data_IF_069993671594
#
_entry.id   IF_069993671594
#
_cell.length_a   1.000
_cell.length_b   1.000
_cell.length_c   1.000
_cell.angle_alpha   90.00
_cell.angle_beta   90.00
_cell.angle_gamma   90.00
#
_symmetry.space_group_name_H-M   'P 1'
#
loop_
_entity.id
_entity.type
_entity.pdbx_description
1 polymer ?
#
# COMPACT_ATOMS: atom_id res chain seq x y z
N UNK A 1 0.15 -0.91 26.26
CA UNK A 1 0.24 -1.79 25.24
C UNK A 1 -0.02 -0.97 23.81
N UNK A 2 0.55 -0.89 23.46
CA UNK A 2 0.26 0.02 21.90
C UNK A 2 -0.80 -1.39 21.05
N UNK A 3 -2.11 -0.58 20.39
CA UNK A 3 -2.70 -1.33 19.88
C UNK A 3 -2.22 -1.80 18.35
N UNK A 4 -2.31 -3.48 18.57
CA UNK A 4 -2.06 -3.90 17.05
C UNK A 4 -3.16 -3.72 15.98
N UNK A 5 -2.49 -3.91 14.71
CA UNK A 5 -3.31 -3.20 14.05
C UNK A 5 -3.15 -3.83 12.78
N UNK A 6 -4.05 -4.12 11.62
CA UNK A 6 -4.34 -4.69 10.74
C UNK A 6 -3.96 -3.67 9.43
N UNK A 7 -2.46 -3.82 8.36
CA UNK A 7 -2.05 -2.35 7.52
C UNK A 7 -1.97 -3.65 6.49
N UNK A 8 -3.03 -2.75 5.40
CA UNK A 8 -2.03 -3.38 3.92
C UNK A 8 -1.97 -1.99 3.19
N UNK A 9 -0.34 -2.29 2.56
CA UNK A 9 0.17 -1.63 2.14
C UNK A 9 0.19 -1.46 0.73
N UNK A 10 -0.20 -0.78 0.06
CA UNK A 10 -0.78 -0.77 -1.62
C UNK A 10 0.11 -0.14 -2.30
N UNK A 11 0.51 -0.69 -3.13
CA UNK A 11 1.61 -0.13 -3.71
C UNK A 11 1.10 -0.92 -5.19
N UNK A 12 1.68 -0.41 -6.48
CA UNK A 12 1.08 -0.12 -8.02
C UNK A 12 2.55 0.06 -9.10
N UNK A 13 3.39 0.04 -8.40
CA UNK A 13 4.52 0.07 -9.26
C UNK A 13 5.77 -0.68 -9.18
N UNK A 14 6.13 -1.14 -10.39
CA UNK A 14 7.38 -2.35 -9.98
C UNK A 14 8.48 -2.20 -8.98
N UNK A 15 9.29 -3.45 -8.68
CA UNK A 15 10.57 -3.08 -8.00
C UNK A 15 11.49 -2.40 -8.41
N UNK A 16 11.70 -2.43 -9.18
CA UNK A 16 12.79 -1.56 -9.38
C UNK A 16 13.02 0.19 -8.86
N UNK A 17 12.01 0.07 -8.08
CA UNK A 17 12.02 1.51 -7.77
C UNK A 17 11.98 1.89 -6.24
N UNK A 18 12.32 2.83 -5.81
CA UNK A 18 13.15 2.82 -4.05
C UNK A 18 11.49 2.51 -3.44
N UNK A 19 10.54 3.57 -4.09
CA UNK A 19 9.09 3.28 -3.45
C UNK A 19 8.71 1.88 -2.86
N UNK A 20 9.21 1.16 -3.64
CA UNK A 20 8.66 -0.35 -3.68
C UNK A 20 9.81 -1.37 -2.09
N UNK A 21 10.76 -0.59 -2.81
CA UNK A 21 11.86 -1.16 -1.11
C UNK A 21 11.55 -0.42 -0.12
N UNK A 22 11.42 0.75 -0.75
CA UNK A 22 10.79 1.48 1.45
C UNK A 22 9.60 0.40 2.03
N UNK A 23 8.00 0.39 0.84
CA UNK A 23 7.33 0.08 1.12
C UNK A 23 7.65 -1.78 1.71
N UNK A 24 8.34 -2.20 1.46
CA UNK A 24 8.98 -3.53 2.03
C UNK A 24 9.56 -3.41 3.39
N UNK A 25 10.54 -2.43 3.35
CA UNK A 25 11.50 -2.24 4.62
C UNK A 25 9.97 -1.45 5.46
N UNK A 26 9.56 -0.75 5.19
CA UNK A 26 8.34 0.02 5.99
C UNK A 26 7.60 -1.64 6.84
N UNK A 27 7.26 -2.46 5.76
CA UNK A 27 6.31 -3.58 6.54
C UNK A 27 6.77 -4.54 7.37
N UNK A 28 8.69 -4.43 7.07
CA UNK A 28 9.15 -5.76 8.12
C UNK A 28 9.62 -5.06 9.13
N UNK A 29 9.11 -3.24 9.79
CA UNK A 29 9.82 -2.57 10.57
C UNK A 29 8.33 -2.25 11.15
N UNK A 30 6.91 -2.37 10.81
CA UNK A 30 5.42 -2.67 11.60
C UNK A 30 5.07 -3.79 11.91
N UNK A 31 5.76 -5.05 11.23
CA UNK A 31 5.39 -6.40 11.86
C UNK A 31 6.32 -6.41 12.94
N UNK A 32 7.62 -6.44 13.01
CA UNK A 32 8.40 -6.52 14.26
C UNK A 32 7.72 -5.23 15.30
N UNK A 33 7.27 -4.33 15.51
CA UNK A 33 6.43 -3.87 16.00
C UNK A 33 4.95 -4.43 16.44
N UNK A 34 4.24 -5.53 16.11
CA UNK A 34 3.54 -6.23 16.22
C UNK A 34 2.08 -5.92 15.86
N UNK A 35 2.51 -5.19 14.11
CA UNK A 35 0.93 -4.82 13.60
C UNK A 35 1.37 -6.15 12.61
N UNK A 36 -0.44 -6.74 12.46
CA UNK A 36 -0.47 -7.42 10.87
C UNK A 36 -0.25 -6.90 9.50
N UNK A 37 0.42 -7.28 8.59
CA UNK A 37 0.97 -6.64 7.71
C UNK A 37 -0.04 -7.63 6.34
N UNK A 38 -0.66 -6.68 5.49
CA UNK A 38 -0.83 -7.09 4.42
C UNK A 38 -0.33 -6.37 3.24
N UNK A 39 0.03 -6.71 2.05
CA UNK A 39 0.37 -6.24 0.91
C UNK A 39 -0.18 -6.29 -0.31
N UNK A 40 -0.74 -5.10 -1.20
CA UNK A 40 -1.45 -5.09 -2.43
C UNK A 40 -0.41 -4.51 -3.52
N UNK A 41 -0.11 -5.82 -4.70
CA UNK A 41 0.39 -5.48 -5.52
C UNK A 41 0.66 -6.22 -6.59
N UNK A 42 0.45 -6.15 -8.02
CA UNK A 42 0.83 -6.38 -9.33
C UNK A 42 1.28 -7.99 -9.00
N UNK A 43 0.50 -8.94 -8.90
CA UNK A 43 0.57 -10.41 -9.06
C UNK A 43 2.09 -10.50 -9.85
N UNK A 44 2.40 -10.04 -10.77
CA UNK A 44 3.51 -9.86 -11.67
C UNK A 44 5.00 -9.43 -11.14
N UNK A 45 4.47 -8.69 -10.33
CA UNK A 45 5.44 -7.64 -9.88
C UNK A 45 6.60 -8.43 -8.54
N UNK A 46 8.10 -8.29 -8.67
CA UNK A 46 8.74 -8.81 -7.87
C UNK A 46 8.05 -8.04 -6.37
N UNK A 47 7.57 -7.10 -6.01
CA UNK A 47 7.19 -7.00 -5.07
C UNK A 47 5.84 -7.57 -4.29
N UNK A 48 5.20 -8.09 -5.16
CA UNK A 48 4.57 -8.95 -4.57
C UNK A 48 5.25 -10.62 -4.29
N UNK A 49 5.88 -10.76 -5.43
CA UNK A 49 6.72 -12.03 -5.05
C UNK A 49 7.75 -12.17 -3.38
N UNK A 50 8.20 -11.08 -3.23
CA UNK A 50 9.06 -10.47 -2.25
C UNK A 50 7.82 -10.70 -0.89
N UNK A 51 6.85 -9.40 -1.17
CA UNK A 51 6.27 -9.84 0.19
C UNK A 51 5.39 -10.96 0.76
N UNK A 52 4.96 -11.84 -0.79
CA UNK A 52 4.82 -13.26 -0.22
C UNK A 52 6.11 -14.29 0.41
N UNK A 53 7.08 -13.79 -0.35
CA UNK A 53 8.30 -14.92 0.35
C UNK A 53 8.99 -14.42 1.95
N UNK A 54 8.59 -12.80 2.59
CA UNK A 54 8.43 -12.24 3.65
C UNK A 54 7.60 -13.20 4.61
N UNK A 55 6.25 -13.89 3.97
CA UNK A 55 5.15 -14.08 4.73
C UNK A 55 4.44 -13.47 4.49
N UNK A 56 4.09 -12.31 4.27
CA UNK A 56 2.97 -11.57 4.83
C UNK A 56 1.91 -12.20 3.06
N UNK A 57 0.82 -11.65 3.85
CA UNK A 57 -0.64 -12.05 3.36
C UNK A 57 -1.15 -10.46 2.21
N UNK A 58 -0.60 -11.76 0.85
CA UNK A 58 -0.72 -10.29 -0.03
C UNK A 58 -2.02 -10.38 -0.66
N UNK A 59 -2.14 -9.61 -1.67
CA UNK A 59 -3.36 -9.18 -2.53
C UNK A 59 -3.55 -8.62 -3.32
N UNK A 60 -3.70 -9.44 -4.89
CA UNK A 60 -3.54 -8.55 -6.17
C UNK A 60 -3.84 -7.41 -6.49
N UNK A 61 -3.37 -6.20 -6.95
CA UNK A 61 -3.64 -4.79 -7.35
C UNK A 61 -3.07 -4.38 -8.76
N UNK A 62 -4.08 -4.05 -9.13
CA UNK A 62 -3.77 -3.23 -10.76
C UNK A 62 -2.18 -2.40 -10.75
N UNK A 63 -1.52 -2.73 -11.94
CA UNK A 63 -0.03 -2.38 -11.96
C UNK A 63 -0.90 -1.07 -12.37
N UNK A 64 0.07 0.24 -12.37
CA UNK A 64 0.02 1.50 -12.70
C UNK A 64 0.10 1.55 -14.46
N UNK A 65 0.58 0.54 -15.16
CA UNK A 65 0.64 0.54 -16.54
C UNK A 65 -1.29 0.71 -17.16
N UNK A 66 -1.81 -0.34 -16.27
CA UNK A 66 -2.90 -0.47 -15.94
C UNK A 66 -4.53 0.70 -15.93
N UNK A 67 -5.20 0.61 -16.43
CA UNK A 67 -5.98 2.07 -16.03
C UNK A 67 -7.70 1.21 -14.77
N UNK A 68 -7.14 2.29 -13.31
CA UNK A 68 -7.80 1.91 -12.49
C UNK A 68 -9.47 1.97 -12.80
N UNK A 69 -10.14 1.09 -12.83
CA UNK A 69 -11.81 0.85 -12.61
C UNK A 69 -11.66 0.51 -11.75
N UNK A 70 -13.33 1.00 -11.57
CA UNK A 70 -14.25 0.80 -10.29
C UNK A 70 -14.19 -0.80 -10.27
N UNK A 71 -14.54 -1.16 -10.79
CA UNK A 71 -14.07 -2.83 -10.75
C UNK A 71 -13.10 -3.38 -10.15
N UNK A 72 -11.93 -2.67 -10.24
CA UNK A 72 -10.51 -3.34 -9.32
C UNK A 72 -10.72 -2.74 -7.76
N UNK A 73 -11.81 -2.00 -7.62
CA UNK A 73 -12.38 -1.71 -6.25
C UNK A 73 -12.86 -2.56 -5.20
N UNK A 74 -14.08 -2.90 -6.16
CA UNK A 74 -14.54 -4.24 -5.36
C UNK A 74 -14.20 -5.29 -4.88
N UNK A 75 -12.59 -5.63 -5.22
CA UNK A 75 -11.97 -7.15 -4.33
C UNK A 75 -11.03 -6.73 -3.62
N UNK A 76 -10.48 -4.88 -3.75
CA UNK A 76 -9.89 -4.54 -2.28
C UNK A 76 -10.87 -4.22 -1.42
N UNK A 77 -12.30 -3.65 -1.33
CA UNK A 77 -13.37 -3.32 -0.80
C UNK A 77 -13.68 -5.22 -0.05
N UNK A 78 -13.50 -6.10 -0.60
CA UNK A 78 -14.06 -7.19 -0.45
C UNK A 78 -12.73 -7.63 0.57
N UNK A 79 -11.59 -7.64 0.53
CA UNK A 79 -10.87 -7.78 1.15
C UNK A 79 -10.36 -7.25 2.30
N UNK A 80 -10.71 -6.00 2.39
CA UNK A 80 -11.01 -4.56 3.68
C UNK A 80 -11.78 -5.48 4.48
N UNK A 81 -12.85 -5.87 3.94
CA UNK A 81 -14.06 -6.54 5.46
C UNK A 81 -13.75 -7.74 5.51
N UNK A 82 -13.07 -8.70 5.06
CA UNK A 82 -12.80 -10.39 5.40
C UNK A 82 -12.02 -10.00 6.36
N UNK A 83 -10.60 -8.67 5.85
CA UNK A 83 -9.26 -9.46 6.86
C UNK A 83 -9.62 -8.33 8.11
N UNK A 84 -10.23 -7.60 8.17
CA UNK A 84 -11.00 -6.28 8.96
C UNK A 84 -9.49 -5.28 9.05
N UNK A 85 -9.06 -4.90 7.52
CA UNK A 85 -8.06 -3.81 7.96
C UNK A 85 -8.56 -3.09 8.61
N UNK A 86 -7.42 -2.62 9.18
CA UNK A 86 -7.59 -0.66 9.85
C UNK A 86 -7.03 -0.05 8.88
N UNK A 87 -6.15 -0.27 8.34
CA UNK A 87 -5.31 1.02 7.93
C UNK A 87 -4.95 1.06 6.21
N UNK A 88 -5.60 1.42 5.57
CA UNK A 88 -4.27 1.31 3.97
C UNK A 88 -3.31 2.52 3.85
N UNK A 89 -2.17 2.28 3.90
CA UNK A 89 -1.53 3.04 3.64
C UNK A 89 -0.84 2.55 2.20
N UNK A 90 -1.18 3.98 1.60
CA UNK A 90 -0.85 4.11 0.18
C UNK A 90 0.42 4.92 -0.47
N UNK A 91 1.11 3.91 -1.44
CA UNK A 91 2.77 4.73 -1.52
C UNK A 91 2.69 5.31 -2.51
N UNK A 92 1.26 5.45 -3.78
CA UNK A 92 1.91 6.31 -4.52
C UNK A 92 0.45 6.51 -4.73
N UNK A 93 0.26 7.59 -5.71
CA UNK A 93 -0.89 8.82 -5.79
C UNK A 93 -2.54 7.97 -6.38
N UNK A 94 -2.09 7.04 -6.99
CA UNK A 94 -3.27 5.99 -7.73
C UNK A 94 -3.55 4.90 -6.39
N UNK A 95 -2.78 4.44 -5.76
CA UNK A 95 -3.39 3.71 -4.24
C UNK A 95 -3.98 5.10 -3.47
N UNK A 96 -3.74 5.90 -3.11
CA UNK A 96 -4.00 6.75 -2.20
C UNK A 96 -5.78 6.65 -3.64
N UNK A 97 -6.13 7.08 -4.18
CA UNK A 97 -7.19 7.21 -5.15
C UNK A 97 -7.81 5.92 -4.68
N UNK A 98 -7.38 4.47 -4.83
CA UNK A 98 -7.70 3.44 -4.36
C UNK A 98 -8.90 3.52 -2.95
N UNK A 99 -7.60 3.73 -2.49
CA UNK A 99 -7.36 3.46 -0.65
C UNK A 99 -9.28 4.53 -0.31
N UNK A 100 -9.30 6.12 -0.96
CA UNK A 100 -10.02 6.89 -0.88
C UNK A 100 -11.17 5.98 -1.55
N UNK A 101 -11.59 5.31 -2.74
CA UNK A 101 -12.77 4.85 -3.55
C UNK A 101 -12.69 3.66 -2.24
N UNK A 102 -12.43 3.10 -1.90
CA UNK A 102 -12.86 2.15 -0.76
C UNK A 102 -13.46 2.28 0.11
N UNK A 103 -12.83 3.36 1.00
CA UNK A 103 -13.01 4.36 2.30
C UNK A 103 -14.79 4.14 2.35
N UNK A 104 -15.29 5.03 0.90
CA UNK A 104 -16.67 4.79 0.30
C UNK A 104 -17.41 3.45 0.97
N UNK A 105 -17.21 2.31 0.91
CA UNK A 105 -17.35 1.51 0.84
C UNK A 105 -17.05 0.80 2.67
N UNK A 106 -16.02 1.18 3.03
CA UNK A 106 -15.45 1.05 4.14
C UNK A 106 -15.23 2.04 4.84
N UNK A 107 -16.40 3.07 5.51
CA UNK A 107 -16.09 3.94 6.53
C UNK A 107 -15.07 3.78 7.45
N UNK A 108 -14.89 2.72 8.20
CA UNK A 108 -14.02 2.13 9.30
C UNK A 108 -12.72 1.97 9.14
N UNK A 109 -12.42 2.70 7.19
CA UNK A 109 -11.15 2.48 7.13
C UNK A 109 -10.27 3.83 7.39
N UNK A 110 -8.79 3.92 8.28
CA UNK A 110 -8.47 4.79 8.27
C UNK A 110 -7.15 4.93 6.64
N UNK A 111 -6.71 5.88 5.75
CA UNK A 111 -5.85 6.04 4.94
C UNK A 111 -4.61 6.56 5.09
N UNK A 112 -3.26 6.17 5.11
CA UNK A 112 -2.49 6.99 5.46
C UNK A 112 -1.90 6.62 3.85
N UNK A 113 -1.25 8.42 3.38
CA UNK A 113 -0.58 8.14 2.29
C UNK A 113 0.75 8.37 2.71
N UNK A 114 1.83 7.53 2.08
CA UNK A 114 3.56 7.82 2.38
C UNK A 114 4.00 7.82 1.23
N UNK A 115 4.77 8.81 1.08
CA UNK A 115 5.57 10.12 -0.03
C UNK A 115 6.69 9.81 0.56
N UNK A 116 7.10 8.64 -0.85
CA UNK A 116 9.21 8.85 -0.97
C UNK A 116 9.17 9.56 -2.78
N UNK A 117 9.26 10.35 -2.23
CA UNK A 117 9.86 11.23 -3.35
C UNK A 117 11.59 11.26 -3.66
N UNK A 118 12.05 11.20 -4.96
CA UNK A 118 13.79 11.43 -4.67
C UNK A 118 13.58 12.60 -5.88
N UNK A 119 13.17 13.73 -5.04
CA UNK A 119 13.97 15.16 -5.72
C UNK A 119 15.25 15.34 -5.24
N UNK A 120 15.82 15.97 -6.32
CA UNK A 120 17.01 17.10 -5.45
C UNK A 120 16.14 18.00 -4.74
N UNK A 121 17.21 18.25 -3.64
CA UNK A 121 16.90 19.89 -3.08
C UNK A 121 16.89 20.68 -3.86
N UNK A 122 15.29 21.44 -3.59
CA UNK A 122 14.86 22.75 -4.41
C UNK A 122 15.32 23.24 -4.00
N UNK A 123 17.22 23.93 -4.61
CA UNK A 123 17.75 25.38 -3.92
C UNK A 123 16.50 26.61 -4.23
N UNK A 124 15.87 26.81 -3.52
CA UNK A 124 14.84 28.18 -3.52
C UNK A 124 15.85 29.45 -3.47
N UNK A 125 16.74 29.72 -4.14
CA UNK A 125 18.03 31.09 -4.51
C UNK A 125 16.54 32.01 -4.19
N UNK A 126 15.63 32.20 -3.62
CA UNK A 126 15.12 33.97 -3.25
C UNK A 126 14.77 33.67 -1.82
N UNK A 127 15.54 33.70 -0.96
CA UNK A 127 15.99 34.05 0.98
C UNK A 127 15.81 35.67 0.58
#
# INVERSE_FOLDING_TARGET
>A
MKKRLKILNLIDIPWSSAVADYALAQCEVLSKKGHEIYFGASKESFSFKAAKEKGYKVMPFPDRKKILTPIDIFPLVSFCKKEKIDIINAHTGRALTAAAATKVFCPFLKTVRTKSDAKSPSVNLIS
#
